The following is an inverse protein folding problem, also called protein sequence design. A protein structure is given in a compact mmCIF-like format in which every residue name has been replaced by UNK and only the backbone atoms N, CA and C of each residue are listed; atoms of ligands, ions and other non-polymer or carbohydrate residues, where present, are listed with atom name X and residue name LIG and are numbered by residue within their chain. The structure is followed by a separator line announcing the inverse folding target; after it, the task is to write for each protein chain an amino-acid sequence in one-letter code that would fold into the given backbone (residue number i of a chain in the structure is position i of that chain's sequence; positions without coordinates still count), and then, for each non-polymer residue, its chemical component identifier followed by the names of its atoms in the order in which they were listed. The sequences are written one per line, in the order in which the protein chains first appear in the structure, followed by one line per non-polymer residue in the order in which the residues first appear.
data_IF_331836495185
#
_entry.id   IF_331836495185
#
_cell.length_a   1.000
_cell.length_b   1.000
_cell.length_c   1.000
_cell.angle_alpha   90.00
_cell.angle_beta   90.00
_cell.angle_gamma   90.00
#
_symmetry.space_group_name_H-M   'P 1'
#
loop_
_entity.id
_entity.type
_entity.pdbx_description
1 polymer ?
#
# COMPACT_ATOMS: atom_id res chain seq x y z
N UNK A 1 -16.65 -6.63 -19.73
CA UNK A 1 -16.59 -6.97 -18.49
C UNK A 1 -15.33 -8.29 -18.26
N UNK A 2 -14.56 -7.93 -17.09
CA UNK A 2 -13.23 -8.99 -16.68
C UNK A 2 -13.75 -9.67 -16.51
N UNK A 3 -13.31 -11.35 -16.49
CA UNK A 3 -13.90 -12.58 -16.30
C UNK A 3 -13.88 -12.49 -15.01
N UNK A 4 -15.64 -12.61 -14.19
CA UNK A 4 -15.30 -13.38 -12.76
C UNK A 4 -14.34 -14.72 -12.35
N UNK A 5 -13.01 -14.17 -12.06
CA UNK A 5 -12.00 -15.21 -11.60
C UNK A 5 -13.25 -16.46 -10.57
N UNK A 6 -13.00 -17.67 -10.93
CA UNK A 6 -13.40 -18.43 -10.02
C UNK A 6 -12.81 -19.23 -8.96
N UNK A 7 -13.67 -18.98 -8.00
CA UNK A 7 -13.26 -18.82 -6.30
C UNK A 7 -12.18 -20.34 -6.27
N UNK A 8 -11.93 -21.13 -7.36
CA UNK A 8 -10.63 -21.88 -7.17
C UNK A 8 -9.88 -21.65 -7.86
N UNK A 9 -9.68 -20.13 -8.37
CA UNK A 9 -8.28 -19.67 -8.96
C UNK A 9 -7.68 -19.01 -8.10
N UNK A 10 -8.58 -18.12 -7.39
CA UNK A 10 -8.11 -17.26 -5.78
C UNK A 10 -7.60 -18.54 -4.97
N UNK A 11 -8.13 -19.80 -4.59
CA UNK A 11 -7.62 -20.55 -3.31
C UNK A 11 -6.62 -21.48 -4.00
N UNK A 12 -5.70 -21.36 -5.50
CA UNK A 12 -4.51 -21.97 -5.52
C UNK A 12 -3.62 -20.71 -5.63
N UNK A 13 -4.41 -19.52 -5.60
CA UNK A 13 -2.80 -18.36 -5.00
C UNK A 13 -2.50 -18.00 -3.54
N UNK A 14 -3.13 -19.00 -3.27
CA UNK A 14 -3.45 -18.68 -1.65
C UNK A 14 -1.91 -19.68 -0.99
N UNK A 15 -1.76 -20.74 -1.88
CA UNK A 15 -0.37 -21.39 -1.36
C UNK A 15 0.43 -21.15 -0.60
N UNK A 16 0.54 -20.56 0.73
CA UNK A 16 1.44 -20.01 1.53
C UNK A 16 1.89 -18.31 1.84
N UNK A 17 0.89 -17.37 1.20
CA UNK A 17 0.47 -16.46 1.63
C UNK A 17 0.18 -16.63 3.13
N UNK A 18 0.65 -15.42 3.46
CA UNK A 18 0.62 -15.17 5.16
C UNK A 18 -0.82 -14.56 5.01
N UNK A 19 -1.75 -15.51 6.16
CA UNK A 19 -3.50 -14.96 6.32
C UNK A 19 -3.69 -14.45 7.92
N UNK A 20 -4.39 -13.21 7.48
CA UNK A 20 -4.61 -12.65 9.11
C UNK A 20 -5.61 -13.41 9.87
N UNK A 21 -5.73 -14.04 11.51
CA UNK A 21 -6.09 -14.52 12.14
C UNK A 21 -6.13 -13.85 13.49
N UNK A 22 -7.43 -13.91 14.36
CA UNK A 22 -7.00 -13.64 15.28
C UNK A 22 -6.91 -14.31 16.66
N UNK A 23 -5.76 -14.25 17.17
CA UNK A 23 -5.50 -15.60 18.57
C UNK A 23 -6.38 -15.69 19.52
N UNK A 24 -6.98 -16.99 19.44
CA UNK A 24 -8.19 -17.40 20.78
C UNK A 24 -8.18 -18.45 21.59
N UNK A 25 -8.91 -19.07 22.42
CA UNK A 25 -9.02 -19.96 23.15
C UNK A 25 -9.59 -20.93 23.07
N UNK A 26 -9.73 -22.17 22.31
CA UNK A 26 -10.81 -23.68 22.43
C UNK A 26 -10.28 -24.47 23.45
N UNK A 27 -10.98 -23.94 24.55
CA UNK A 27 -10.92 -24.97 25.78
C UNK A 27 -9.19 -24.34 26.66
N UNK A 28 -8.41 -26.01 26.75
CA UNK A 28 -7.01 -25.64 26.66
C UNK A 28 -6.37 -25.25 25.76
N UNK A 29 -6.83 -25.57 24.33
CA UNK A 29 -5.76 -25.17 23.44
C UNK A 29 -5.69 -23.81 22.57
N UNK A 30 -4.91 -22.98 22.62
CA UNK A 30 -4.59 -21.80 21.76
C UNK A 30 -5.40 -22.23 20.04
N UNK A 31 -5.93 -21.47 19.65
CA UNK A 31 -6.55 -21.32 18.21
C UNK A 31 -6.43 -20.31 17.74
N UNK A 32 -6.36 -20.01 15.94
CA UNK A 32 -6.19 -19.24 15.22
C UNK A 32 -7.62 -19.02 14.44
N UNK A 33 -8.66 -17.72 14.80
CA UNK A 33 -9.88 -17.60 14.10
C UNK A 33 -9.44 -16.54 12.91
N UNK A 34 -9.55 -17.40 11.48
CA UNK A 34 -9.93 -16.53 10.60
C UNK A 34 -10.63 -14.79 10.57
N UNK A 35 -9.91 -13.72 10.53
CA UNK A 35 -10.75 -12.78 10.61
C UNK A 35 -11.49 -12.40 9.61
N UNK A 36 -11.54 -12.75 8.45
CA UNK A 36 -12.03 -12.37 6.99
C UNK A 36 -12.25 -13.88 6.16
N UNK A 37 -12.19 -14.93 6.91
CA UNK A 37 -12.35 -16.32 6.43
C UNK A 37 -13.54 -17.07 6.86
N UNK A 38 -14.40 -17.97 6.74
CA UNK A 38 -15.54 -18.63 7.18
C UNK A 38 -14.96 -20.10 7.45
N UNK A 39 -14.15 -20.45 7.72
CA UNK A 39 -12.90 -21.71 7.70
C UNK A 39 -11.97 -21.57 9.02
N UNK A 40 -12.74 -22.06 10.55
CA UNK A 40 -11.74 -21.97 11.67
C UNK A 40 -10.31 -22.82 11.35
N UNK A 41 -9.16 -22.41 11.76
CA UNK A 41 -7.94 -23.23 11.54
C UNK A 41 -7.28 -22.95 12.89
N UNK A 42 -6.73 -24.25 13.32
CA UNK A 42 -5.86 -24.78 14.52
C UNK A 42 -4.15 -23.88 14.46
N UNK A 43 -3.97 -23.67 15.75
CA UNK A 43 -2.41 -22.87 16.12
C UNK A 43 -1.16 -23.99 15.64
N UNK A 44 -0.68 -24.07 15.56
CA UNK A 44 1.09 -25.14 15.92
C UNK A 44 1.73 -24.27 17.15
N UNK A 45 1.97 -25.22 17.87
CA UNK A 45 2.60 -24.81 19.29
C UNK A 45 4.28 -24.81 18.97
N UNK A 46 4.70 -24.39 17.92
CA UNK A 46 5.99 -25.13 17.93
C UNK A 46 6.59 -23.82 16.47
N UNK A 47 7.40 -22.95 16.91
CA UNK A 47 8.41 -21.66 16.35
C UNK A 47 7.42 -20.71 15.37
N UNK A 48 7.63 -19.06 15.67
CA UNK A 48 7.84 -18.45 15.60
C UNK A 48 7.10 -17.03 16.72
N UNK A 49 7.02 -16.00 16.69
CA UNK A 49 6.53 -15.07 17.96
C UNK A 49 5.27 -15.73 18.61
N UNK A 50 5.38 -15.13 20.00
CA UNK A 50 5.10 -15.44 21.34
C UNK A 50 3.94 -14.21 21.12
N UNK A 51 2.35 -14.64 20.69
CA UNK A 51 1.35 -13.93 21.00
C UNK A 51 0.85 -13.85 22.09
N UNK A 52 -0.25 -12.98 22.47
CA UNK A 52 -1.05 -13.04 23.68
C UNK A 52 -2.86 -13.01 23.29
N UNK A 53 -3.65 -13.61 24.07
CA UNK A 53 -4.80 -13.52 23.55
C UNK A 53 -4.86 -12.53 23.33
N UNK A 54 -6.25 -12.52 21.99
CA UNK A 54 -7.05 -11.23 20.94
C UNK A 54 -5.79 -10.77 20.46
N UNK A 55 -4.83 -11.19 20.35
CA UNK A 55 -3.36 -10.64 19.35
C UNK A 55 -4.24 -11.01 18.08
N UNK A 56 -4.11 -10.17 17.05
CA UNK A 56 -4.01 -10.04 15.64
C UNK A 56 -2.92 -10.81 14.85
N UNK A 57 -2.63 -12.31 13.92
CA UNK A 57 -1.23 -12.29 13.70
C UNK A 57 -1.27 -12.96 12.40
N UNK A 58 -0.52 -12.83 11.13
CA UNK A 58 -0.30 -13.70 10.40
C UNK A 58 0.42 -14.56 10.34
N UNK A 59 -1.04 -15.56 9.59
CA UNK A 59 0.40 -17.08 9.87
C UNK A 59 -0.44 -17.67 8.51
N UNK A 60 1.11 -18.49 8.61
CA UNK A 60 1.32 -19.56 6.95
C UNK A 60 1.03 -21.12 7.53
N UNK A 61 0.18 -22.26 6.37
CA UNK A 61 0.13 -22.96 6.35
C UNK A 61 1.00 -24.17 7.27
N UNK A 62 1.34 -25.13 7.48
CA UNK A 62 2.21 -25.75 8.34
C UNK A 62 2.25 -27.17 8.07
N UNK A 63 1.58 -27.97 8.67
CA UNK A 63 0.42 -29.15 8.51
C UNK A 63 -0.84 -29.34 8.54
N UNK A 64 -1.75 -29.96 7.67
CA UNK A 64 -3.26 -30.25 8.02
C UNK A 64 -3.62 -28.78 8.25
N UNK A 65 -4.71 -28.79 9.40
CA UNK A 65 -5.16 -27.18 9.69
C UNK A 65 -4.33 -26.46 10.35
N UNK A 66 -3.05 -27.09 11.14
CA UNK A 66 -2.63 -25.93 11.71
C UNK A 66 -1.39 -24.95 10.88
N UNK A 67 -1.71 -23.95 11.43
CA UNK A 67 -0.67 -22.86 11.21
C UNK A 67 0.56 -22.38 11.90
N UNK A 68 1.54 -21.45 11.14
CA UNK A 68 2.74 -21.30 11.87
C UNK A 68 2.29 -20.03 11.86
N UNK A 69 2.93 -18.78 13.07
CA UNK A 69 2.90 -17.67 13.23
C UNK A 69 4.22 -17.24 12.63
N UNK A 70 3.81 -16.35 11.51
CA UNK A 70 5.09 -15.12 11.01
C UNK A 70 4.83 -13.82 11.96
N UNK A 71 4.07 -13.12 12.09
CA UNK A 71 3.92 -12.35 12.38
C UNK A 71 2.82 -11.62 12.89
N UNK A 72 3.37 -10.98 14.83
CA UNK A 72 2.22 -10.23 15.53
C UNK A 72 2.16 -8.99 14.43
N UNK A 73 0.56 -8.33 14.48
CA UNK A 73 0.20 -6.92 13.88
C UNK A 73 -0.15 -5.97 15.00
N UNK A 74 -0.64 -6.90 16.28
CA UNK A 74 -1.19 -5.75 17.13
C UNK A 74 -2.26 -6.40 17.97
N UNK A 75 -3.37 -5.58 18.99
CA UNK A 75 -4.24 -6.08 19.38
C UNK A 75 -5.27 -5.90 18.58
N UNK A 76 -6.90 -6.89 18.59
CA UNK A 76 -8.05 -7.12 17.97
C UNK A 76 -8.82 -5.71 18.07
N UNK A 77 -8.46 -4.54 18.94
CA UNK A 77 -9.11 -3.35 19.34
C UNK A 77 -8.64 -2.27 18.92
N UNK A 78 -7.35 -2.72 18.21
CA UNK A 78 -6.49 -1.43 17.73
C UNK A 78 -7.03 -1.64 16.34
N UNK A 79 -7.38 -0.57 15.70
CA UNK A 79 -7.96 -0.03 14.72
C UNK A 79 -6.55 -0.24 13.19
N UNK A 80 -5.17 -0.27 13.80
CA UNK A 80 -4.25 -0.07 12.77
C UNK A 80 -4.21 -1.29 12.41
N UNK A 81 -3.69 -2.07 13.32
CA UNK A 81 -3.71 -3.45 13.72
C UNK A 81 -5.26 -4.82 12.44
N UNK A 82 -6.56 -3.93 13.11
CA UNK A 82 -7.59 -4.50 12.01
C UNK A 82 -7.00 -3.93 10.24
N UNK A 83 -6.76 -2.82 9.71
CA UNK A 83 -6.61 -2.01 8.59
C UNK A 83 -5.50 -2.70 7.96
N UNK A 84 -4.10 -2.86 9.02
CA UNK A 84 -3.52 -3.88 8.36
C UNK A 84 -3.78 -5.65 8.83
N UNK A 85 -4.39 -6.00 8.94
CA UNK A 85 -4.71 -7.41 8.61
C UNK A 85 -5.59 -7.30 7.26
N UNK A 86 -6.40 -6.40 7.35
CA UNK A 86 -7.12 -6.08 6.23
C UNK A 86 -5.88 -5.98 4.19
N UNK A 87 -5.30 -5.05 4.70
CA UNK A 87 -4.46 -4.97 3.79
C UNK A 87 -3.77 -6.35 3.24
N UNK A 88 -3.38 -7.14 4.76
CA UNK A 88 -2.73 -8.77 4.06
C UNK A 88 -3.88 -9.53 3.89
N UNK A 89 -4.90 -9.52 3.92
CA UNK A 89 -6.12 -10.32 3.40
C UNK A 89 -6.43 -9.98 1.91
N UNK A 90 -6.44 -8.92 1.42
CA UNK A 90 -6.52 -8.30 0.29
C UNK A 90 -5.81 -8.33 -0.66
N UNK A 91 -4.52 -8.61 -0.08
CA UNK A 91 -3.54 -8.46 -1.06
C UNK A 91 -2.77 -7.43 -1.54
N UNK A 92 -2.88 -6.13 -1.17
CA UNK A 92 -2.35 -5.41 -1.16
C UNK A 92 -0.80 -5.41 -1.05
N UNK A 93 -0.30 -5.41 -2.17
CA UNK A 93 1.77 -4.87 -1.60
C UNK A 93 1.63 -3.98 -0.75
N UNK A 94 2.31 -4.20 0.23
CA UNK A 94 2.85 -3.36 1.61
C UNK A 94 4.12 -2.72 1.63
N UNK A 95 4.37 -1.51 1.95
CA UNK A 95 6.20 -1.04 1.67
C UNK A 95 6.99 -1.39 0.27
N UNK A 96 8.20 -1.36 0.13
CA UNK A 96 8.48 -1.34 -1.05
C UNK A 96 10.16 -2.26 -1.21
N UNK A 97 10.15 -2.75 -2.20
CA UNK A 97 11.66 -3.40 -2.15
C UNK A 97 13.02 -2.68 -2.28
N UNK A 98 13.79 -3.13 -1.71
CA UNK A 98 15.33 -2.55 -1.27
C UNK A 98 15.79 -2.40 -2.91
N UNK A 99 15.52 -2.73 -4.08
CA UNK A 99 15.82 -2.40 -5.63
C UNK A 99 14.94 -1.42 -5.66
N UNK A 100 13.74 -0.85 -5.11
CA UNK A 100 12.61 0.09 -5.71
C UNK A 100 13.18 1.80 -4.46
N UNK A 101 13.56 1.13 -3.14
CA UNK A 101 13.70 2.18 -2.31
C UNK A 101 15.42 3.10 -3.46
N UNK A 102 16.22 2.12 -3.47
CA UNK A 102 17.24 2.73 -3.87
C UNK A 102 17.69 3.43 -5.26
N UNK A 103 16.39 2.99 -5.98
CA UNK A 103 16.27 3.50 -7.47
C UNK A 103 15.59 5.30 -6.94
N UNK A 104 14.62 4.99 -5.78
CA UNK A 104 14.25 6.02 -5.92
C UNK A 104 15.23 7.35 -4.47
N UNK A 105 15.56 6.73 -3.87
CA UNK A 105 16.67 7.69 -3.66
C UNK A 105 17.70 8.10 -4.51
N UNK A 106 17.64 7.50 -5.62
CA UNK A 106 19.14 8.21 -6.96
C UNK A 106 17.95 9.25 -7.45
N UNK A 107 16.94 9.73 -6.94
CA UNK A 107 16.15 10.44 -7.88
C UNK A 107 16.38 11.92 -7.52
N UNK A 108 16.61 12.53 -6.34
CA UNK A 108 16.95 13.82 -5.76
C UNK A 108 17.36 14.76 -6.48
N UNK A 109 18.49 14.07 -7.04
CA UNK A 109 19.40 14.70 -7.85
C UNK A 109 19.15 15.11 -9.31
N UNK A 110 18.06 14.86 -9.83
CA UNK A 110 17.37 14.84 -11.49
C UNK A 110 16.52 16.14 -10.80
N UNK A 111 15.90 15.99 -9.48
CA UNK A 111 14.78 17.37 -9.16
C UNK A 111 15.39 18.65 -8.92
N UNK A 112 16.80 18.83 -8.37
CA UNK A 112 17.55 20.24 -8.73
C UNK A 112 18.06 20.44 -10.12
N UNK A 113 17.92 19.89 -10.83
CA UNK A 113 18.76 20.38 -12.44
C UNK A 113 17.57 21.16 -13.04
N UNK A 114 18.56 22.16 -13.25
CA UNK A 114 17.50 23.02 -14.33
C UNK A 114 17.68 22.59 -15.63
N UNK A 115 15.94 22.70 -16.40
CA UNK A 115 15.33 21.84 -17.79
C UNK A 115 15.03 23.39 -18.41
N UNK A 116 16.33 23.56 -19.16
CA UNK A 116 16.31 24.65 -20.28
C UNK A 116 15.29 24.91 -21.00
N UNK A 117 14.96 23.28 -21.43
CA UNK A 117 13.88 23.27 -22.57
C UNK A 117 12.46 23.51 -21.94
N UNK A 118 12.23 23.55 -20.59
CA UNK A 118 10.89 23.94 -19.96
C UNK A 118 10.29 25.49 -20.34
N UNK A 119 9.10 25.25 -20.54
CA UNK A 119 8.90 27.00 -20.59
C UNK A 119 9.07 27.71 -19.16
N UNK A 120 9.15 28.24 -18.45
CA UNK A 120 9.22 28.79 -17.42
C UNK A 120 7.90 29.65 -16.81
N UNK A 121 6.91 29.02 -16.03
CA UNK A 121 6.02 29.78 -15.61
C UNK A 121 5.80 29.97 -14.34
N UNK A 122 6.85 30.42 -13.24
CA UNK A 122 7.25 30.64 -12.30
C UNK A 122 6.71 31.64 -11.74
N UNK A 123 6.81 33.06 -12.69
CA UNK A 123 6.23 33.98 -12.49
C UNK A 123 4.38 34.27 -12.18
N UNK A 124 3.99 32.64 -12.72
CA UNK A 124 2.46 32.69 -12.26
C UNK A 124 1.58 32.94 -10.53
N UNK A 125 0.99 33.28 -10.71
CA UNK A 125 0.63 32.91 -9.47
C UNK A 125 -0.28 31.34 -9.09
N UNK A 126 0.55 30.68 -8.48
CA UNK A 126 0.14 29.40 -8.42
C UNK A 126 -0.02 28.62 -7.54
N UNK A 127 -0.74 27.54 -7.18
CA UNK A 127 -1.44 27.41 -5.84
C UNK A 127 -2.25 25.85 -5.75
N UNK A 128 -2.07 25.27 -5.02
CA UNK A 128 -2.66 23.85 -4.91
C UNK A 128 -4.10 24.44 -3.46
N UNK A 129 -4.66 22.70 -3.65
CA UNK A 129 -6.20 23.12 -2.64
C UNK A 129 -6.28 21.38 -2.31
N UNK A 130 -5.60 21.06 -1.61
CA UNK A 130 -5.68 19.78 -0.57
C UNK A 130 -6.23 20.06 0.80
N UNK A 131 -6.91 18.55 1.49
CA UNK A 131 -6.60 18.54 2.64
C UNK A 131 -5.48 18.51 3.86
N UNK A 132 -5.48 19.41 4.85
CA UNK A 132 -4.26 19.62 6.05
C UNK A 132 -3.38 18.35 6.34
N UNK A 133 -3.88 17.30 5.86
CA UNK A 133 -3.50 15.77 5.93
C UNK A 133 -2.64 15.61 4.77
N UNK A 134 -3.17 16.20 3.70
CA UNK A 134 -2.18 15.77 2.38
C UNK A 134 -0.88 15.84 2.33
N UNK A 135 -0.21 14.92 1.40
CA UNK A 135 1.63 15.13 1.30
C UNK A 135 2.12 15.05 -0.09
N UNK A 136 1.39 14.85 -0.67
CA UNK A 136 0.99 14.79 -2.29
C UNK A 136 0.47 15.70 -3.12
N UNK A 137 1.15 16.84 -3.49
CA UNK A 137 0.04 17.51 -4.38
C UNK A 137 0.45 17.66 -6.00
N UNK A 138 -0.29 16.69 -6.40
CA UNK A 138 -0.37 16.30 -8.04
C UNK A 138 -0.82 17.09 -8.79
N UNK A 139 -1.27 18.17 -8.37
CA UNK A 139 -2.07 19.21 -9.45
C UNK A 139 -1.76 20.57 -8.93
N UNK A 140 -1.38 21.46 -9.38
CA UNK A 140 -1.34 22.99 -9.10
C UNK A 140 -2.38 23.88 -9.92
N UNK A 141 -3.14 25.01 -9.61
CA UNK A 141 -3.64 25.94 -10.39
C UNK A 141 -3.51 27.50 -10.29
N UNK A 142 -3.03 27.92 -11.68
CA UNK A 142 -3.06 29.64 -11.71
C UNK A 142 -4.31 30.14 -12.63
N UNK A 143 -5.17 31.25 -12.28
CA UNK A 143 -6.06 31.31 -12.91
C UNK A 143 -5.84 33.02 -13.05
N UNK A 144 -5.91 33.45 -15.00
CA UNK A 144 -5.84 35.21 -14.73
C UNK A 144 -6.97 35.77 -15.53
N UNK A 145 -7.39 36.53 -15.20
CA UNK A 145 -8.95 37.33 -16.18
C UNK A 145 -7.89 37.32 -17.61
N UNK A 146 -8.81 36.91 -18.57
CA UNK A 146 -8.78 37.48 -20.03
C UNK A 146 -9.65 37.81 -20.82
N UNK A 147 -9.11 39.07 -21.32
CA UNK A 147 -10.85 39.70 -22.11
C UNK A 147 -12.06 39.62 -21.30
N UNK A 148 -13.04 39.28 -22.03
CA UNK A 148 -14.20 38.91 -21.01
C UNK A 148 -14.30 37.62 -20.18
N UNK A 149 -13.34 36.80 -20.25
CA UNK A 149 -13.21 35.64 -19.18
C UNK A 149 -12.05 35.56 -18.67
N UNK A 150 -11.85 34.06 -18.45
CA UNK A 150 -10.74 33.47 -17.92
C UNK A 150 -9.74 32.57 -18.40
N UNK A 151 -8.16 32.55 -18.31
CA UNK A 151 -7.26 31.58 -18.67
C UNK A 151 -7.03 30.53 -17.35
N UNK A 152 -7.03 29.50 -17.41
CA UNK A 152 -7.04 28.69 -16.22
C UNK A 152 -5.76 27.60 -16.94
N UNK A 153 -4.56 27.78 -16.23
CA UNK A 153 -3.51 26.83 -16.10
C UNK A 153 -3.58 25.45 -15.35
N UNK A 154 -3.60 24.24 -15.61
CA UNK A 154 -4.00 23.22 -14.95
C UNK A 154 -2.00 22.77 -14.76
N UNK A 155 -1.59 23.10 -13.58
CA UNK A 155 0.06 22.37 -13.40
C UNK A 155 0.04 20.72 -12.73
N UNK A 156 0.46 19.76 -13.40
CA UNK A 156 0.01 18.06 -13.00
C UNK A 156 1.90 17.90 -12.84
N UNK A 157 2.09 17.34 -11.63
CA UNK A 157 3.26 16.69 -11.19
C UNK A 157 3.60 16.06 -12.54
N UNK A 158 5.02 16.19 -12.90
CA UNK A 158 6.04 15.47 -13.91
C UNK A 158 6.36 13.81 -13.41
N UNK A 159 5.93 13.22 -12.71
CA UNK A 159 6.22 12.15 -12.28
C UNK A 159 6.60 11.23 -13.45
N UNK A 160 6.29 11.45 -14.46
CA UNK A 160 7.43 10.57 -15.84
C UNK A 160 8.73 11.49 -16.43
N UNK A 161 9.18 12.13 -15.56
CA UNK A 161 10.36 12.85 -15.71
C UNK A 161 11.38 11.80 -14.57
N UNK A 162 10.98 11.44 -13.09
CA UNK A 162 11.31 10.92 -12.06
C UNK A 162 11.28 9.35 -12.08
N UNK A 163 10.64 8.75 -12.97
CA UNK A 163 10.23 7.33 -13.24
C UNK A 163 10.74 6.69 -14.86
N UNK A 164 11.78 6.04 -14.72
CA UNK A 164 12.69 5.61 -16.01
C UNK A 164 11.85 4.20 -16.52
N UNK A 165 11.34 4.43 -17.72
CA UNK A 165 10.54 3.76 -18.45
C UNK A 165 11.15 2.01 -18.37
N UNK A 166 10.97 0.79 -17.79
CA UNK A 166 11.07 0.11 -17.58
C UNK A 166 12.01 0.10 -15.82
N UNK A 167 12.18 0.95 -15.38
CA UNK A 167 12.55 0.77 -14.02
C UNK A 167 12.35 0.18 -12.94
N UNK A 168 12.70 0.05 -12.05
CA UNK A 168 12.26 -0.92 -10.73
C UNK A 168 10.94 -0.45 -10.08
N UNK A 169 11.02 1.42 -10.30
CA UNK A 169 9.76 2.49 -9.43
C UNK A 169 8.50 2.01 -10.58
N UNK A 170 8.98 2.22 -11.84
CA UNK A 170 7.74 1.95 -13.19
C UNK A 170 7.12 0.18 -13.15
N UNK A 171 8.26 -0.20 -12.69
CA UNK A 171 7.37 -1.73 -12.99
C UNK A 171 7.02 -1.92 -11.05
N UNK A 172 7.04 -1.11 -9.96
CA UNK A 172 6.31 -1.44 -8.84
C UNK A 172 4.90 -0.74 -8.94
N UNK A 173 5.44 0.70 -9.14
CA UNK A 173 3.81 1.36 -9.63
C UNK A 173 3.12 0.36 -10.68
N UNK A 174 3.43 0.07 -11.77
CA UNK A 174 2.33 -0.83 -12.45
C UNK A 174 1.64 -1.93 -11.83
N UNK A 175 2.43 -2.65 -11.06
CA UNK A 175 1.97 -3.70 -9.85
C UNK A 175 1.02 -3.12 -9.13
N UNK A 176 1.09 -2.08 -8.80
CA UNK A 176 0.45 -1.58 -7.64
C UNK A 176 -0.55 -0.83 -8.21
N UNK A 177 -0.78 -0.63 -9.68
CA UNK A 177 -1.68 0.22 -9.82
C UNK A 177 -2.22 1.86 -9.59
N UNK A 178 -2.53 1.53 -8.41
CA UNK A 178 -2.92 2.86 -7.76
C UNK A 178 -2.65 2.93 -6.10
N UNK A 179 -2.52 4.10 -5.66
CA UNK A 179 -2.48 4.22 -3.82
C UNK A 179 -3.77 4.07 -3.72
N UNK A 180 -3.53 3.09 -2.15
CA UNK A 180 -4.53 2.54 -1.54
C UNK A 180 -4.57 3.21 -0.40
N UNK A 181 -5.73 3.80 0.13
CA UNK A 181 -6.24 5.17 1.09
C UNK A 181 -6.86 4.60 2.04
N UNK A 182 -6.46 3.90 3.71
CA UNK A 182 -7.35 3.97 4.72
C UNK A 182 -7.43 4.46 5.68
N UNK A 183 -8.79 4.67 6.34
CA UNK A 183 -8.62 5.70 7.29
C UNK A 183 -7.65 6.28 8.11
N UNK A 184 -6.85 5.39 8.30
CA UNK A 184 -5.55 5.97 9.37
C UNK A 184 -4.09 6.31 8.81
N UNK A 185 -3.86 5.70 7.45
CA UNK A 185 -2.26 5.41 6.54
C UNK A 185 -3.34 5.21 4.86
N UNK A 186 -2.00 5.14 4.13
CA UNK A 186 -2.06 5.24 2.55
C UNK A 186 -0.97 3.80 2.56
N UNK A 187 -1.29 3.09 1.48
CA UNK A 187 -0.44 1.89 0.62
C UNK A 187 0.41 3.23 -0.61
N UNK A 188 1.21 3.76 -0.96
CA UNK A 188 1.05 4.91 -1.49
C UNK A 188 1.53 3.50 -3.08
N UNK A 189 1.66 4.27 -4.63
CA UNK A 189 1.91 3.67 -5.89
C UNK A 189 3.60 3.88 -5.84
N UNK A 190 3.75 5.12 -4.95
CA UNK A 190 5.23 5.41 -5.46
C UNK A 190 6.09 5.94 -4.40
N UNK A 191 7.19 5.35 -4.13
CA UNK A 191 7.85 6.03 -3.34
C UNK A 191 7.48 7.09 -2.80
N UNK A 192 7.95 7.58 -1.15
CA UNK A 192 8.26 8.78 -0.84
C UNK A 192 8.66 9.88 -1.14
N UNK A 193 9.97 9.74 -1.81
CA UNK A 193 11.09 10.22 -1.98
C UNK A 193 10.58 11.16 -3.83
N UNK A 194 10.07 10.78 -4.17
CA UNK A 194 9.75 11.49 -5.51
C UNK A 194 8.31 12.44 -5.38
#
# INVERSE_FOLDING_TARGET
MPPQASGAEEAARDRGRPLPYRVARWGKFWSLEPLFADLRSYLVAKGGPRPKLDDLVLAVPAHGDRRRIVEVLGRADDVAAVLRALLCATGVRQGFADAVREEAAAVGPRAMRVDRDRRDLTALPTFTIDPETARDFDDAVSVAREGSGFRAHVHIADVSYFVDVDGEIEREARRRTSSVYLPLFAEPMLPAAL
#
